data_IF_834429038330
#
_entry.id   IF_834429038330
#
_cell.length_a   1.000
_cell.length_b   1.000
_cell.length_c   1.000
_cell.angle_alpha   90.00
_cell.angle_beta   90.00
_cell.angle_gamma   90.00
#
_symmetry.space_group_name_H-M   'P 1'
#
loop_
_entity.id
_entity.type
_entity.pdbx_description
1 polymer ?
#
# COMPACT_ATOMS: atom_id res chain seq x y z
N UNK A 1 -25.52 15.49 9.45
CA UNK A 1 -25.34 13.94 8.39
C UNK A 1 -25.23 13.14 9.39
N UNK A 2 -23.95 13.04 10.25
CA UNK A 2 -23.70 11.57 11.48
C UNK A 2 -25.05 10.96 12.68
N UNK A 3 -25.73 12.46 13.25
CA UNK A 3 -26.76 11.73 13.82
C UNK A 3 -27.93 11.35 12.97
N UNK A 4 -28.07 12.06 12.45
CA UNK A 4 -29.52 11.33 11.21
C UNK A 4 -29.25 9.53 10.86
N UNK A 5 -27.63 9.52 10.58
CA UNK A 5 -27.07 8.26 10.77
C UNK A 5 -26.42 7.18 11.46
N UNK A 6 -26.91 7.61 12.60
CA UNK A 6 -25.95 6.96 13.90
C UNK A 6 -25.85 5.43 13.22
N UNK A 7 -27.29 4.61 13.41
CA UNK A 7 -27.03 2.92 12.75
C UNK A 7 -26.31 2.73 11.62
N UNK A 8 -26.15 3.50 11.02
CA UNK A 8 -25.26 3.30 9.46
C UNK A 8 -23.63 3.35 10.15
N UNK A 9 -23.07 4.21 11.08
CA UNK A 9 -21.86 4.28 11.54
C UNK A 9 -21.65 3.10 12.72
N UNK A 10 -22.71 2.78 13.43
CA UNK A 10 -22.62 1.63 14.37
C UNK A 10 -22.53 0.36 13.66
N UNK A 11 -23.39 0.29 12.37
CA UNK A 11 -22.85 -0.98 12.22
C UNK A 11 -21.79 -0.79 11.07
N UNK A 12 -21.62 0.63 10.42
CA UNK A 12 -20.45 0.34 9.89
C UNK A 12 -18.59 0.19 10.48
N UNK A 13 -18.89 0.46 11.37
CA UNK A 13 -17.84 0.38 12.70
C UNK A 13 -17.68 -1.03 13.39
N UNK A 14 -18.81 -1.70 13.37
CA UNK A 14 -18.32 -3.03 14.03
C UNK A 14 -18.54 -4.01 12.54
N UNK A 15 -18.79 -3.62 11.40
CA UNK A 15 -17.97 -4.55 10.52
C UNK A 15 -17.24 -4.35 10.04
N UNK A 16 -16.09 -3.36 10.15
CA UNK A 16 -14.65 -3.15 10.51
C UNK A 16 -14.26 -3.74 11.14
N UNK A 17 -14.61 -4.28 12.08
CA UNK A 17 -14.01 -4.48 13.24
C UNK A 17 -14.11 -6.37 13.82
N UNK A 18 -15.19 -6.73 12.72
CA UNK A 18 -15.67 -7.92 12.84
C UNK A 18 -14.36 -9.24 12.71
N UNK A 19 -13.67 -8.81 11.38
CA UNK A 19 -12.19 -9.41 11.19
C UNK A 19 -11.24 -9.66 13.01
N UNK A 20 -10.85 -8.43 13.46
CA UNK A 20 -10.77 -8.35 14.85
C UNK A 20 -11.04 -9.30 15.51
N UNK A 21 -12.45 -8.84 16.13
CA UNK A 21 -13.24 -10.12 16.96
C UNK A 21 -13.07 -12.01 16.13
N UNK A 22 -12.97 -11.83 14.85
CA UNK A 22 -12.51 -13.44 14.25
C UNK A 22 -11.36 -13.78 14.92
N UNK A 23 -10.13 -13.21 14.59
CA UNK A 23 -8.53 -12.90 14.96
C UNK A 23 -8.93 -13.78 16.67
N UNK A 24 -9.92 -12.73 17.18
CA UNK A 24 -9.47 -13.08 18.51
C UNK A 24 -9.95 -14.69 18.85
N UNK A 25 -11.14 -14.99 18.17
CA UNK A 25 -11.74 -16.30 18.56
C UNK A 25 -10.71 -17.35 18.06
N UNK A 26 -10.16 -17.07 17.10
CA UNK A 26 -8.91 -18.14 16.14
C UNK A 26 -7.70 -18.22 17.12
N UNK A 27 -8.04 -17.03 17.96
CA UNK A 27 -6.33 -16.73 18.60
C UNK A 27 -5.35 -17.65 18.36
N UNK A 28 -5.47 -19.04 19.07
CA UNK A 28 -4.60 -19.97 19.45
C UNK A 28 -4.48 -20.66 18.19
N UNK A 29 -5.23 -20.55 17.27
CA UNK A 29 -5.02 -21.54 16.13
C UNK A 29 -4.54 -20.86 14.65
N UNK A 30 -3.73 -19.48 15.13
CA UNK A 30 -3.55 -18.68 14.46
C UNK A 30 -1.83 -18.61 14.33
N UNK A 31 -0.85 -18.33 13.45
CA UNK A 31 0.65 -18.70 14.08
C UNK A 31 1.03 -16.92 14.57
N UNK A 32 2.28 -17.49 14.69
CA UNK A 32 2.36 -16.04 15.57
C UNK A 32 3.06 -15.29 14.25
N UNK A 33 3.20 -15.10 13.47
CA UNK A 33 3.55 -14.38 11.95
C UNK A 33 2.74 -14.77 10.91
N UNK A 34 2.34 -13.88 10.36
CA UNK A 34 0.79 -13.86 9.43
C UNK A 34 1.59 -12.89 8.30
N UNK A 35 1.37 -13.54 7.27
CA UNK A 35 1.37 -12.65 5.58
C UNK A 35 0.26 -11.03 6.04
N UNK A 36 0.84 -10.29 5.84
CA UNK A 36 0.00 -8.95 5.63
C UNK A 36 -0.40 -8.64 4.46
N UNK A 37 1.10 -8.56 3.32
CA UNK A 37 1.39 -7.93 2.13
C UNK A 37 1.47 -8.92 1.06
N UNK A 38 1.19 -8.73 0.08
CA UNK A 38 1.80 -9.53 -1.31
C UNK A 38 1.76 -8.37 -2.47
N UNK A 39 2.92 -8.96 -3.21
CA UNK A 39 3.72 -8.40 -4.55
C UNK A 39 2.75 -8.75 -5.82
N UNK A 40 3.14 -7.72 -6.62
CA UNK A 40 2.54 -7.66 -7.50
C UNK A 40 2.24 -8.91 -8.69
N UNK A 41 3.07 -10.00 -8.06
CA UNK A 41 3.33 -11.15 -8.74
C UNK A 41 2.40 -12.27 -7.82
N UNK A 42 1.92 -11.54 -7.05
CA UNK A 42 0.97 -12.70 -5.82
C UNK A 42 1.08 -13.29 -5.07
N UNK A 43 3.18 -13.35 -4.60
CA UNK A 43 3.72 -13.58 -3.72
C UNK A 43 3.74 -12.74 -2.69
N UNK A 44 3.49 -13.76 -1.28
CA UNK A 44 3.76 -12.86 -0.05
C UNK A 44 5.20 -12.13 0.12
N UNK A 45 5.23 -10.69 0.34
CA UNK A 45 6.53 -10.23 -0.08
C UNK A 45 6.68 -9.27 1.69
N UNK A 46 5.51 -9.77 2.32
CA UNK A 46 5.62 -8.59 3.73
C UNK A 46 4.77 -9.66 4.45
N UNK A 47 5.37 -9.90 5.80
CA UNK A 47 4.73 -10.54 7.20
C UNK A 47 4.99 -9.46 8.55
N UNK A 48 3.47 -9.91 9.10
CA UNK A 48 3.77 -9.10 10.35
C UNK A 48 3.52 -10.12 11.88
N UNK A 49 3.30 -9.21 12.90
CA UNK A 49 3.40 -10.15 14.07
C UNK A 49 2.22 -10.54 14.42
N UNK A 50 1.20 -11.50 15.13
CA UNK A 50 0.18 -11.36 15.32
C UNK A 50 -1.02 -10.39 15.64
N UNK A 51 -0.37 -9.77 16.71
CA UNK A 51 -1.43 -9.07 17.34
C UNK A 51 -1.16 -7.45 16.25
N UNK A 52 -0.07 -7.36 15.49
CA UNK A 52 -0.78 -6.34 14.56
C UNK A 52 -1.36 -6.94 13.33
N UNK A 53 -1.07 -8.03 12.87
CA UNK A 53 -1.78 -8.47 11.80
C UNK A 53 -3.81 -8.43 12.04
N UNK A 54 -3.69 -9.09 13.34
CA UNK A 54 -5.26 -8.69 13.77
C UNK A 54 -5.97 -8.06 14.15
N UNK A 55 -5.45 -6.92 14.87
CA UNK A 55 -6.14 -5.19 15.48
C UNK A 55 -5.50 -4.22 14.81
N UNK A 56 -4.25 -4.35 13.56
CA UNK A 56 -3.30 -3.39 13.20
C UNK A 56 -4.30 -2.73 12.04
N UNK A 57 -4.89 -3.63 11.08
CA UNK A 57 -5.44 -3.57 10.02
C UNK A 57 -6.64 -2.81 9.93
N UNK A 58 -7.62 -3.68 10.65
CA UNK A 58 -9.08 -3.21 11.23
C UNK A 58 -9.36 -1.74 11.96
N UNK A 59 -8.49 -1.73 13.03
CA UNK A 59 -8.30 -0.49 13.84
C UNK A 59 -8.02 1.01 12.94
N UNK A 60 -6.64 0.64 12.14
CA UNK A 60 -6.10 1.58 10.88
C UNK A 60 -7.41 1.95 9.42
N UNK A 61 -8.21 0.74 9.39
CA UNK A 61 -9.38 1.11 8.32
C UNK A 61 -10.81 1.91 9.34
N UNK A 62 -10.54 1.53 10.67
CA UNK A 62 -11.76 2.17 11.48
C UNK A 62 -11.08 3.69 11.56
N UNK A 63 -10.12 3.80 11.90
CA UNK A 63 -9.56 5.54 11.97
C UNK A 63 -10.09 6.24 10.40
N UNK A 64 -9.62 5.49 9.32
CA UNK A 64 -10.10 5.87 7.91
C UNK A 64 -10.98 6.30 7.83
N UNK A 65 -12.30 5.36 8.14
CA UNK A 65 -13.87 5.53 7.90
C UNK A 65 -14.00 6.36 9.09
N UNK A 66 -13.93 6.99 10.08
CA UNK A 66 -14.00 8.41 10.64
C UNK A 66 -13.78 9.44 10.38
N UNK A 67 -12.18 9.23 9.55
CA UNK A 67 -11.97 10.44 8.83
C UNK A 67 -12.81 11.00 7.30
N UNK A 68 -12.83 9.67 6.93
CA UNK A 68 -14.23 9.80 5.78
C UNK A 68 -15.08 10.75 6.13
N UNK A 69 -15.73 9.83 7.39
CA UNK A 69 -17.34 10.72 7.69
C UNK A 69 -17.56 11.91 8.43
N UNK A 70 -15.67 12.56 8.84
CA UNK A 70 -15.66 13.67 9.67
C UNK A 70 -15.77 14.88 8.06
N UNK A 71 -14.64 14.04 7.20
CA UNK A 71 -14.50 15.06 6.24
C UNK A 71 -15.99 15.43 5.29
N UNK A 72 -16.71 14.43 5.10
CA UNK A 72 -17.90 14.45 4.27
C UNK A 72 -18.83 15.15 5.43
N UNK A 73 -18.91 14.73 6.39
CA UNK A 73 -19.67 15.87 7.63
C UNK A 73 -19.55 17.14 7.88
N UNK A 74 -18.62 17.58 7.17
CA UNK A 74 -18.01 18.86 7.07
C UNK A 74 -18.22 19.79 5.84
N UNK A 75 -18.67 18.95 4.70
CA UNK A 75 -18.85 20.21 3.48
C UNK A 75 -20.42 20.48 3.80
N UNK A 76 -20.57 21.68 3.64
CA UNK A 76 -21.60 22.19 3.42
C UNK A 76 -22.97 22.08 3.06
N UNK A 77 -22.41 21.48 1.11
CA UNK A 77 -23.46 20.75 0.43
C UNK A 77 -24.00 19.27 0.38
N UNK A 78 -23.38 19.00 1.71
CA UNK A 78 -23.75 17.55 1.65
C UNK A 78 -25.12 17.77 1.71
N UNK A 79 -26.09 18.97 2.88
CA UNK A 79 -27.52 18.54 3.07
C UNK A 79 -28.32 18.19 1.88
N UNK A 80 -27.49 18.67 0.95
CA UNK A 80 -28.71 18.26 -0.35
C UNK A 80 -28.40 17.62 -1.47
N UNK A 81 -27.29 16.19 -1.00
CA UNK A 81 -26.98 15.32 -1.68
C UNK A 81 -27.52 14.26 -1.71
N UNK A 82 -27.54 13.43 -2.36
CA UNK A 82 -28.73 12.30 -2.69
C UNK A 82 -28.34 11.21 -1.55
N UNK A 83 -28.96 10.69 -1.12
CA UNK A 83 -28.83 9.63 0.27
C UNK A 83 -28.51 8.76 -0.26
N UNK A 84 -28.84 7.96 -0.99
CA UNK A 84 -27.43 6.47 -1.71
C UNK A 84 -26.43 6.51 -2.51
N UNK A 85 -25.77 8.37 -2.65
CA UNK A 85 -24.84 8.47 -2.82
C UNK A 85 -24.01 8.62 -1.76
N UNK A 86 -24.65 9.75 -0.61
CA UNK A 86 -24.01 9.21 1.15
C UNK A 86 -23.80 8.07 1.40
N UNK A 87 -24.54 7.05 1.12
CA UNK A 87 -24.60 5.49 1.40
C UNK A 87 -23.07 4.90 1.23
N UNK A 88 -22.34 5.34 0.24
CA UNK A 88 -21.39 4.38 0.03
C UNK A 88 -20.30 5.04 0.37
N UNK A 89 -20.48 6.22 1.53
CA UNK A 89 -19.18 6.31 2.00
C UNK A 89 -19.29 5.44 3.39
N UNK A 90 -20.58 4.93 3.82
CA UNK A 90 -20.25 3.66 5.07
C UNK A 90 -20.09 2.86 4.96
N UNK A 91 -20.02 2.45 3.23
CA UNK A 91 -19.82 0.63 3.02
C UNK A 91 -18.98 0.38 2.14
N UNK A 92 -18.07 1.31 1.86
CA UNK A 92 -16.35 0.78 0.97
C UNK A 92 -15.61 0.37 1.74
N UNK A 93 -15.11 0.94 2.85
CA UNK A 93 -14.20 0.73 4.30
C UNK A 93 -14.53 -0.82 4.83
N UNK A 94 -15.90 -0.66 5.17
CA UNK A 94 -16.28 -2.29 5.64
C UNK A 94 -16.07 -3.21 4.89
N UNK A 95 -16.23 -2.99 3.49
CA UNK A 95 -16.15 -4.16 2.47
C UNK A 95 -14.69 -4.02 2.28
N UNK A 96 -13.81 -3.29 2.22
CA UNK A 96 -12.54 -3.45 1.95
C UNK A 96 -11.80 -4.19 3.50
N UNK A 97 -12.69 -3.67 4.53
CA UNK A 97 -12.10 -4.18 5.77
C UNK A 97 -12.07 -6.08 5.84
N UNK A 98 -13.23 -6.11 5.30
CA UNK A 98 -13.55 -7.55 5.15
C UNK A 98 -12.92 -8.61 4.28
N UNK A 99 -12.75 -8.04 3.18
CA UNK A 99 -12.00 -8.48 1.79
C UNK A 99 -10.28 -8.62 2.16
N UNK A 100 -9.84 -7.56 2.68
CA UNK A 100 -8.66 -7.62 3.07
C UNK A 100 -7.62 -8.68 4.18
N UNK A 101 -8.77 -8.68 5.42
CA UNK A 101 -8.54 -9.21 6.66
C UNK A 101 -8.91 -10.77 6.34
N UNK A 102 -9.62 -11.07 5.01
CA UNK A 102 -10.58 -12.77 4.43
C UNK A 102 -9.27 -13.23 3.71
N UNK A 103 -8.16 -12.13 3.47
CA UNK A 103 -7.56 -12.45 2.31
C UNK A 103 -6.06 -12.98 3.34
N UNK A 104 -5.92 -12.51 4.40
CA UNK A 104 -5.02 -12.25 5.16
C UNK A 104 -5.31 -13.57 6.21
N UNK A 105 -6.47 -13.76 6.66
CA UNK A 105 -6.79 -14.73 7.13
C UNK A 105 -6.54 -16.79 6.78
N UNK A 106 -6.93 -16.38 4.81
CA UNK A 106 -6.94 -17.46 4.65
C UNK A 106 -5.53 -17.89 4.14
N UNK A 107 -4.92 -17.06 4.25
CA UNK A 107 -3.11 -17.01 4.13
C UNK A 107 -2.68 -18.05 5.10
N UNK A 108 -3.14 -17.17 6.70
CA UNK A 108 -2.59 -17.53 7.89
C UNK A 108 -3.01 -19.05 8.50
N UNK A 109 -4.44 -19.67 7.70
CA UNK A 109 -4.26 -20.97 7.84
C UNK A 109 -3.69 -21.67 6.96
N UNK A 110 -2.73 -21.74 5.98
CA UNK A 110 -2.67 -22.06 4.80
C UNK A 110 -3.56 -22.94 3.99
N UNK A 111 -4.18 -21.69 3.39
CA UNK A 111 -5.22 -21.88 2.55
C UNK A 111 -4.67 -21.42 1.12
N UNK A 112 -4.22 -22.05 0.09
CA UNK A 112 -4.03 -21.50 -1.14
C UNK A 112 -4.81 -20.17 -1.63
N UNK A 113 -4.55 -18.93 -1.55
CA UNK A 113 -5.28 -17.95 -2.18
C UNK A 113 -4.70 -16.97 -3.60
N UNK A 114 -5.52 -17.02 -4.50
CA UNK A 114 -4.94 -16.85 -5.83
C UNK A 114 -5.34 -15.11 -5.96
N UNK A 115 -4.65 -14.63 -5.44
CA UNK A 115 -4.58 -13.06 -5.35
C UNK A 115 -4.31 -12.30 -6.55
N UNK A 116 -4.31 -12.88 -7.59
CA UNK A 116 -3.86 -12.42 -9.24
C UNK A 116 -5.68 -12.45 -9.97
N UNK A 117 -6.71 -13.72 -9.12
CA UNK A 117 -8.14 -13.72 -9.61
C UNK A 117 -8.48 -12.65 -8.37
N UNK A 118 -8.44 -12.34 -7.79
CA UNK A 118 -9.80 -11.87 -6.39
C UNK A 118 -9.02 -10.29 -6.15
N UNK A 119 -7.99 -10.15 -6.99
CA UNK A 119 -7.73 -8.43 -6.51
C UNK A 119 -8.10 -7.74 -7.64
N UNK A 120 -8.36 -8.15 -9.13
CA UNK A 120 -8.88 -7.66 -10.05
C UNK A 120 -10.53 -7.62 -10.11
N UNK A 121 -11.03 -8.90 -9.68
CA UNK A 121 -12.48 -9.18 -9.17
C UNK A 121 -12.93 -7.80 -8.17
N UNK A 122 -12.43 -7.55 -6.75
CA UNK A 122 -12.72 -6.95 -6.16
C UNK A 122 -13.08 -5.47 -6.74
N UNK A 123 -11.48 -5.27 -7.28
CA UNK A 123 -11.49 -3.73 -8.00
C UNK A 123 -12.48 -3.87 -9.19
N UNK A 124 -13.32 -4.44 -9.96
CA UNK A 124 -13.77 -4.70 -10.66
C UNK A 124 -15.43 -4.15 -10.26
N UNK A 125 -15.80 -5.14 -9.76
CA UNK A 125 -16.97 -5.45 -8.66
C UNK A 125 -17.16 -3.49 -7.98
N UNK A 126 -15.71 -3.56 -7.46
CA UNK A 126 -15.61 -1.96 -6.56
C UNK A 126 -15.70 -0.61 -7.62
N UNK A 127 -15.55 -0.55 -8.88
CA UNK A 127 -15.49 0.39 -9.72
C UNK A 127 -16.94 0.01 -10.76
N UNK A 128 -17.43 -1.05 -10.88
CA UNK A 128 -18.86 -0.94 -11.05
C UNK A 128 -20.01 -0.43 -10.38
N UNK A 129 -19.39 -0.63 -9.05
CA UNK A 129 -20.26 0.00 -7.89
C UNK A 129 -20.75 1.80 -7.67
N UNK A 130 -19.39 2.02 -7.60
CA UNK A 130 -18.86 3.57 -7.75
C UNK A 130 -19.59 4.19 -8.80
N UNK A 131 -19.60 3.62 -10.13
CA UNK A 131 -19.49 4.25 -11.25
C UNK A 131 -20.96 4.09 -11.64
N UNK A 132 -22.38 3.07 -11.15
CA UNK A 132 -23.83 3.06 -10.98
C UNK A 132 -23.87 4.62 -10.12
N UNK A 133 -22.96 4.92 -9.04
CA UNK A 133 -23.88 5.55 -7.93
C UNK A 133 -23.26 7.69 -8.74
N UNK A 134 -22.08 7.67 -9.32
CA UNK A 134 -21.25 9.04 -9.80
C UNK A 134 -22.29 9.75 -10.00
N UNK A 135 -23.02 9.05 -11.28
CA UNK A 135 -24.29 10.15 -11.98
C UNK A 135 -24.94 10.79 -10.88
N UNK A 136 -25.34 10.08 -9.86
CA UNK A 136 -26.10 10.50 -8.26
C UNK A 136 -25.58 11.28 -7.57
N UNK A 137 -24.44 11.71 -7.80
CA UNK A 137 -23.36 12.77 -6.98
C UNK A 137 -23.55 13.92 -6.77
N UNK A 138 -24.31 14.96 -6.21
CA UNK A 138 -24.25 16.25 -6.79
C UNK A 138 -23.36 17.13 -6.47
N UNK A 139 -22.91 18.00 -7.00
CA UNK A 139 -21.89 18.98 -6.98
C UNK A 139 -21.59 19.22 -5.13
N UNK A 140 -20.06 18.70 -5.19
CA UNK A 140 -19.98 19.17 -3.96
C UNK A 140 -18.43 18.70 -3.58
N UNK A 141 -17.36 19.19 -2.62
CA UNK A 141 -16.14 19.36 -2.89
C UNK A 141 -15.54 17.60 -2.00
N UNK A 142 -16.41 17.28 -1.51
CA UNK A 142 -15.94 15.61 -1.05
C UNK A 142 -16.03 14.87 -1.87
N UNK A 143 -17.39 13.93 -2.28
CA UNK A 143 -17.37 13.21 -3.20
C UNK A 143 -17.46 13.32 -5.01
N UNK A 144 -16.84 12.30 -5.43
CA UNK A 144 -17.15 12.01 -7.09
C UNK A 144 -15.35 13.27 -7.78
N UNK A 145 -15.39 13.41 -9.17
CA UNK A 145 -14.28 13.75 -9.73
C UNK A 145 -14.29 15.36 -9.67
N UNK A 146 -13.55 15.56 -8.89
CA UNK A 146 -12.76 17.13 -8.10
C UNK A 146 -12.25 17.56 -8.94
N UNK A 147 -12.45 18.43 -10.33
CA UNK A 147 -11.16 19.32 -10.91
C UNK A 147 -12.11 20.62 -10.80
N UNK A 148 -11.22 21.36 -10.92
CA UNK A 148 -11.72 22.72 -10.52
C UNK A 148 -12.66 23.12 -11.61
N UNK A 149 -12.86 23.48 -12.85
CA UNK A 149 -14.37 23.42 -13.83
C UNK A 149 -15.01 22.53 -13.69
N UNK A 150 -15.54 21.69 -13.19
CA UNK A 150 -16.39 20.51 -12.67
C UNK A 150 -16.84 21.22 -11.43
N UNK A 151 -15.81 21.50 -10.32
CA UNK A 151 -16.65 22.36 -9.47
C UNK A 151 -17.10 23.56 -9.49
N UNK A 152 -16.42 24.17 -10.68
CA UNK A 152 -16.99 25.78 -10.91
C UNK A 152 -18.23 25.91 -11.36
N UNK A 153 -18.96 24.79 -12.47
CA UNK A 153 -20.02 24.91 -12.95
C UNK A 153 -20.89 23.34 -12.96
N UNK A 154 -22.07 23.42 -12.73
CA UNK A 154 -23.11 22.43 -12.40
C UNK A 154 -23.50 21.22 -13.36
N UNK A 155 -23.51 22.43 -14.88
CA UNK A 155 -23.28 20.99 -15.68
C UNK A 155 -22.61 20.19 -16.23
N UNK A 156 -21.23 21.14 -16.18
CA UNK A 156 -20.02 20.36 -16.02
C UNK A 156 -19.76 19.35 -15.63
N UNK A 157 -20.44 19.39 -13.93
CA UNK A 157 -19.92 18.58 -12.87
C UNK A 157 -21.07 17.38 -13.53
N UNK A 158 -22.08 17.38 -13.98
CA UNK A 158 -23.13 16.66 -13.89
C UNK A 158 -23.14 16.00 -15.41
N UNK A 159 -22.71 16.47 -16.39
CA UNK A 159 -21.93 15.93 -17.17
C UNK A 159 -20.78 14.67 -17.33
N UNK A 160 -19.62 15.51 -16.53
CA UNK A 160 -18.61 14.53 -16.20
C UNK A 160 -18.93 13.32 -15.35
N UNK A 161 -19.70 13.43 -13.97
CA UNK A 161 -20.03 12.62 -13.70
C UNK A 161 -20.99 11.50 -14.07
N UNK A 162 -22.02 11.66 -15.26
CA UNK A 162 -22.59 10.84 -15.94
C UNK A 162 -21.80 10.08 -17.09
N UNK A 163 -21.06 11.04 -17.44
CA UNK A 163 -19.65 9.92 -18.52
C UNK A 163 -19.14 9.23 -17.51
N UNK A 164 -18.40 9.67 -16.37
CA UNK A 164 -17.29 9.44 -15.63
C UNK A 164 -18.17 7.72 -15.14
N UNK A 165 -19.18 7.89 -14.83
CA UNK A 165 -20.02 6.85 -13.94
C UNK A 165 -20.00 5.62 -15.32
N UNK A 166 -20.38 5.87 -16.76
CA UNK A 166 -20.48 4.58 -18.01
C UNK A 166 -19.04 3.88 -18.01
N UNK A 167 -17.76 5.39 -17.99
CA UNK A 167 -16.07 4.53 -17.84
C UNK A 167 -16.27 4.00 -17.04
N UNK A 168 -16.33 4.13 -15.67
CA UNK A 168 -16.15 3.11 -14.51
C UNK A 168 -16.91 2.00 -14.59
N UNK A 169 -18.19 1.71 -14.80
CA UNK A 169 -18.79 0.58 -14.69
C UNK A 169 -17.95 -0.16 -16.26
N UNK A 170 -17.82 0.12 -17.44
CA UNK A 170 -17.10 -0.31 -18.47
C UNK A 170 -15.78 -0.94 -17.96
N UNK A 171 -15.06 0.15 -17.39
CA UNK A 171 -13.51 -0.14 -16.67
C UNK A 171 -13.64 -1.46 -16.04
N UNK A 172 -14.47 -1.43 -15.04
CA UNK A 172 -14.80 -2.58 -14.39
C UNK A 172 -15.21 -3.82 -14.94
N UNK A 173 -15.64 -3.94 -15.71
CA UNK A 173 -16.43 -5.10 -16.40
C UNK A 173 -15.15 -5.63 -16.85
N UNK A 174 -13.55 -4.55 -17.62
CA UNK A 174 -13.02 -5.02 -18.12
C UNK A 174 -11.78 -5.62 -16.55
N UNK A 175 -11.84 -5.16 -15.88
CA UNK A 175 -11.50 -5.75 -14.83
C UNK A 175 -11.42 -7.28 -14.52
N UNK A 176 -13.11 -7.61 -14.34
CA UNK A 176 -13.38 -8.28 -14.54
C UNK A 176 -12.96 -9.38 -15.28
N UNK A 177 -13.14 -9.55 -16.39
CA UNK A 177 -12.71 -10.27 -17.68
C UNK A 177 -11.32 -10.33 -17.38
N UNK A 178 -10.64 -9.53 -17.01
CA UNK A 178 -9.13 -9.63 -16.82
C UNK A 178 -8.87 -11.00 -15.98
N UNK A 179 -8.83 -11.34 -15.35
CA UNK A 179 -9.33 -12.08 -14.54
C UNK A 179 -8.41 -13.93 -15.43
N UNK A 180 -9.37 -13.80 -16.58
CA UNK A 180 -8.35 -14.86 -17.50
C UNK A 180 -7.54 -14.91 -18.19
N UNK A 181 -7.01 -13.87 -18.08
CA UNK A 181 -5.84 -13.28 -18.70
C UNK A 181 -3.78 -14.17 -17.79
N UNK A 182 -2.71 -14.34 -18.52
CA UNK A 182 -2.11 -14.72 -17.83
C UNK A 182 -1.53 -13.41 -17.32
N UNK A 183 -1.23 -13.86 -15.75
CA UNK A 183 -0.64 -12.74 -15.12
C UNK A 183 0.12 -11.59 -15.31
N UNK A 184 1.05 -11.81 -16.52
CA UNK A 184 1.78 -10.58 -16.89
C UNK A 184 1.23 -9.15 -17.42
N UNK A 185 -0.29 -9.89 -18.44
CA UNK A 185 -1.10 -9.43 -19.06
C UNK A 185 -1.89 -8.92 -18.48
N UNK A 186 -2.45 -9.04 -17.27
CA UNK A 186 -3.86 -8.73 -16.58
C UNK A 186 -3.15 -7.74 -15.57
N UNK A 187 -2.12 -7.78 -15.05
CA UNK A 187 -1.21 -6.67 -14.64
C UNK A 187 -1.02 -5.50 -15.11
N UNK A 188 -0.89 -5.31 -16.23
CA UNK A 188 -1.25 -4.51 -17.29
C UNK A 188 -2.21 -3.87 -17.61
N UNK A 189 -3.22 -4.49 -18.19
CA UNK A 189 -4.78 -4.38 -17.93
C UNK A 189 -5.42 -3.77 -16.87
N UNK A 190 -4.67 -4.15 -15.56
CA UNK A 190 -5.76 -3.02 -14.70
C UNK A 190 -4.34 -1.78 -14.37
N UNK A 191 -3.37 -1.61 -14.39
CA UNK A 191 -2.56 -0.73 -15.01
C UNK A 191 -3.56 0.50 -15.46
N UNK A 192 -3.38 0.08 -16.60
CA UNK A 192 -3.98 0.70 -17.78
C UNK A 192 -5.94 1.38 -17.96
N UNK A 193 -6.58 0.11 -17.28
CA UNK A 193 -7.77 0.79 -17.04
C UNK A 193 -7.89 1.16 -15.71
N UNK A 194 -7.12 1.11 -15.03
CA UNK A 194 -7.21 2.49 -13.46
C UNK A 194 -6.55 4.00 -13.82
N UNK A 195 -5.44 3.67 -15.05
CA UNK A 195 -5.11 5.19 -15.35
C UNK A 195 -6.86 5.94 -16.77
N UNK A 196 -7.41 5.19 -17.16
CA UNK A 196 -8.18 5.60 -17.93
C UNK A 196 -9.53 5.87 -17.58
N UNK A 197 -9.85 4.96 -15.88
CA UNK A 197 -10.88 5.53 -14.91
C UNK A 197 -10.50 7.34 -14.65
N UNK A 198 -9.16 7.11 -14.62
CA UNK A 198 -9.06 8.65 -13.99
C UNK A 198 -8.67 9.71 -15.00
N UNK A 199 -8.47 9.52 -16.32
CA UNK A 199 -8.02 10.30 -17.16
C UNK A 199 -8.92 10.85 -18.10
N UNK A 200 -9.53 10.06 -18.44
CA UNK A 200 -10.68 10.09 -19.38
C UNK A 200 -11.91 10.36 -19.21
N UNK A 201 -12.19 10.08 -18.35
CA UNK A 201 -13.28 11.90 -17.44
C UNK A 201 -12.98 12.95 -16.96
N UNK A 202 -11.66 13.71 -17.02
CA UNK A 202 -11.21 14.18 -16.99
C UNK A 202 -10.71 15.10 -18.54
N UNK A 203 -10.17 14.84 -19.38
CA UNK A 203 -10.28 15.05 -20.28
C UNK A 203 -11.77 15.33 -20.97
N UNK A 204 -12.54 14.83 -21.06
CA UNK A 204 -14.03 15.12 -21.13
C UNK A 204 -14.41 16.24 -20.39
N UNK A 205 -14.18 16.46 -19.09
CA UNK A 205 -14.70 17.25 -18.60
C UNK A 205 -14.00 18.82 -19.02
N UNK A 206 -12.99 18.64 -19.36
CA UNK A 206 -11.85 19.62 -20.16
C UNK A 206 -12.84 19.99 -21.27
N UNK A 207 -12.97 19.19 -22.49
CA UNK A 207 -13.67 19.53 -23.25
C UNK A 207 -15.20 20.17 -23.45
N UNK A 208 -15.62 19.76 -22.07
CA UNK A 208 -17.04 20.50 -22.18
C UNK A 208 -16.43 21.94 -21.64
N UNK A 209 -15.59 22.34 -20.61
CA UNK A 209 -15.19 23.55 -20.33
C UNK A 209 -14.68 24.57 -21.66
N UNK A 210 -13.56 23.57 -22.39
CA UNK A 210 -13.42 24.61 -23.37
C UNK A 210 -14.73 24.79 -24.67
N UNK A 211 -15.57 24.14 -24.41
CA UNK A 211 -17.26 24.29 -25.37
C UNK A 211 -17.77 25.35 -24.57
N UNK A 212 -17.58 25.27 -23.11
CA UNK A 212 -18.63 26.21 -22.34
C UNK A 212 -17.87 27.72 -23.31
N UNK A 213 -16.28 28.17 -22.75
CA UNK A 213 -15.96 29.40 -23.24
C UNK A 213 -16.12 29.69 -23.97
N UNK A 214 -16.42 28.60 -25.42
CA UNK A 214 -16.80 29.09 -26.32
C UNK A 214 -18.25 30.02 -26.84
N UNK A 215 -19.16 29.43 -26.09
CA UNK A 215 -20.29 29.41 -26.07
C UNK A 215 -20.33 31.16 -25.19
N UNK A 216 -19.36 31.54 -24.59
CA UNK A 216 -19.13 32.70 -23.64
C UNK A 216 -20.27 32.54 -22.21
N UNK A 217 -19.92 30.97 -21.71
CA UNK A 217 -20.50 30.48 -20.36
C UNK A 217 -19.39 31.21 -18.96
N UNK A 218 -19.24 31.41 -18.48
CA UNK A 218 -18.51 31.87 -17.47
C UNK A 218 -18.77 31.12 -16.03
N UNK A 219 -17.67 30.56 -15.73
CA UNK A 219 -17.23 29.74 -14.81
C UNK A 219 -17.48 30.39 -13.56
N UNK A 220 -18.17 30.79 -12.51
CA UNK A 220 -17.80 31.76 -10.97
C UNK A 220 -17.21 30.44 -9.96
N UNK A 221 -15.82 31.12 -10.21
CA UNK A 221 -14.96 30.61 -9.14
C UNK A 221 -15.84 30.28 -7.78
N UNK A 222 -16.07 29.49 -7.21
CA UNK A 222 -16.75 29.96 -6.24
C UNK A 222 -15.65 29.94 -5.15
N UNK A 223 -15.84 31.30 -3.81
CA UNK A 223 -15.16 31.85 -3.31
C UNK A 223 -14.40 30.88 -2.44
N UNK A 224 -13.03 30.66 -2.57
CA UNK A 224 -12.73 29.62 -1.53
C UNK A 224 -12.38 30.43 0.10
N UNK A 225 -13.07 29.75 0.90
CA UNK A 225 -12.54 30.19 2.47
C UNK A 225 -11.47 30.15 2.79
N UNK A 226 -11.10 31.12 3.88
CA UNK A 226 -9.97 31.16 4.55
C UNK A 226 -9.03 29.88 4.78
N UNK A 227 -9.93 28.97 5.29
CA UNK A 227 -9.53 27.74 5.94
C UNK A 227 -9.33 26.92 4.20
N UNK A 228 -10.19 27.23 3.54
CA UNK A 228 -9.62 26.17 2.19
C UNK A 228 -8.35 26.52 1.74
N UNK A 229 -8.52 28.16 1.55
CA UNK A 229 -6.91 28.88 1.14
C UNK A 229 -5.30 27.96 1.99
N UNK A 230 -5.91 28.23 3.73
CA UNK A 230 -4.82 27.48 3.98
C UNK A 230 -4.57 25.86 3.85
N UNK A 231 -5.52 25.38 3.82
CA UNK A 231 -5.75 23.80 3.45
C UNK A 231 -4.52 23.45 2.42
N UNK A 232 -4.86 24.43 1.25
CA UNK A 232 -4.39 24.17 -0.22
C UNK A 232 -2.83 24.27 -0.42
N UNK A 233 -2.45 25.26 0.51
CA UNK A 233 -1.34 25.86 0.74
C UNK A 233 -0.32 24.83 1.57
N UNK A 234 -0.90 24.25 2.60
CA UNK A 234 -0.37 23.50 3.50
C UNK A 234 -0.27 22.46 2.56
N UNK A 235 -1.20 21.79 2.39
CA UNK A 235 -0.94 20.05 0.97
C UNK A 235 -0.09 20.84 -0.04
N UNK A 236 -0.08 22.10 -0.38
CA UNK A 236 1.33 21.85 -1.67
C UNK A 236 2.19 22.16 -1.23
N UNK A 237 2.61 22.35 0.33
CA UNK A 237 3.62 22.59 0.79
C UNK A 237 3.86 21.03 1.19
N UNK A 238 3.24 20.50 2.30
CA UNK A 238 3.65 19.25 2.74
C UNK A 238 3.91 18.23 2.00
N UNK A 239 3.12 18.19 1.37
CA UNK A 239 3.20 16.92 0.27
C UNK A 239 4.37 16.39 -0.79
N UNK A 240 4.56 18.10 -1.17
CA UNK A 240 6.31 17.92 -1.87
C UNK A 240 7.23 17.34 -0.99
N UNK A 241 7.16 17.72 0.53
CA UNK A 241 7.90 17.33 1.42
C UNK A 241 8.35 16.37 1.97
N UNK A 242 7.12 15.83 1.92
CA UNK A 242 6.42 14.01 2.50
C UNK A 242 7.22 13.30 1.22
N UNK A 243 6.64 13.52 -0.01
CA UNK A 243 7.64 12.95 -1.22
C UNK A 243 9.34 12.68 -1.25
N UNK A 244 9.59 14.27 -1.16
CA UNK A 244 10.62 13.98 -1.25
C UNK A 244 11.52 13.65 -0.26
N UNK A 245 11.56 13.44 1.74
CA UNK A 245 11.15 13.09 2.05
C UNK A 245 11.33 10.96 2.26
N UNK A 246 10.33 10.63 1.37
CA UNK A 246 9.91 9.30 1.07
C UNK A 246 11.13 8.63 -0.06
N UNK A 247 11.10 9.58 -1.33
CA UNK A 247 12.24 9.13 -2.24
C UNK A 247 13.82 9.50 -1.96
N UNK A 248 13.88 10.27 -0.24
CA UNK A 248 15.02 9.72 -0.15
C UNK A 248 15.66 9.08 0.92
N UNK A 249 14.21 8.61 1.61
CA UNK A 249 14.29 7.30 2.39
C UNK A 249 14.47 6.05 1.64
N UNK A 250 13.98 6.07 0.39
CA UNK A 250 13.58 5.10 -0.57
C UNK A 250 15.25 4.85 -1.67
N UNK A 251 16.25 5.83 -1.54
CA UNK A 251 16.96 6.03 -2.75
C UNK A 251 18.25 6.28 -1.91
N UNK A 252 18.40 6.33 -0.20
CA UNK A 252 19.68 7.07 -0.25
C UNK A 252 20.17 5.43 0.77
N UNK A 253 20.82 5.77 1.68
CA UNK A 253 21.53 5.15 2.32
C UNK A 253 22.43 4.25 2.51
N UNK A 254 22.97 3.39 3.10
CA UNK A 254 24.37 2.38 2.55
C UNK A 254 24.28 1.62 3.77
N UNK A 255 24.87 0.31 3.43
CA UNK A 255 25.65 -0.95 4.45
C UNK A 255 27.15 -0.48 4.25
N UNK A 256 27.88 -0.40 5.02
CA UNK A 256 29.18 -0.30 5.20
C UNK A 256 29.52 -1.83 6.21
N UNK A 257 30.60 -2.42 5.82
CA UNK A 257 31.40 -3.60 6.42
C UNK A 257 32.49 -2.99 6.51
N UNK A 258 33.06 -3.88 7.95
CA UNK A 258 34.63 -3.25 8.05
C UNK A 258 34.76 -4.53 8.73
N UNK A 259 36.05 -5.50 8.69
CA UNK A 259 36.73 -6.50 9.00
C UNK A 259 37.52 -5.44 9.75
N UNK A 260 37.34 -6.00 11.45
CA UNK A 260 38.46 -4.64 12.66
C UNK A 260 39.51 -6.36 12.95
N UNK A 261 40.26 -5.69 13.59
CA UNK A 261 41.32 -6.23 14.55
C UNK A 261 40.52 -7.92 14.82
N UNK A 262 39.41 -7.79 15.83
CA UNK A 262 38.82 -8.59 16.52
C UNK A 262 37.20 -8.76 16.21
N UNK A 263 36.75 -8.03 15.62
CA UNK A 263 35.45 -7.83 15.06
C UNK A 263 34.95 -7.76 13.73
N UNK A 264 34.04 -8.09 13.23
CA UNK A 264 33.26 -7.66 12.14
C UNK A 264 32.33 -6.66 12.98
N UNK A 265 32.35 -5.37 11.73
CA UNK A 265 31.54 -4.16 12.24
C UNK A 265 30.32 -3.75 11.28
N UNK A 266 28.87 -3.96 11.48
CA UNK A 266 28.28 -3.84 9.98
C UNK A 266 27.73 -2.35 10.16
N UNK A 267 27.98 -1.36 9.67
CA UNK A 267 27.11 0.28 9.98
C UNK A 267 26.07 0.11 8.84
N UNK A 268 24.82 0.24 9.26
CA UNK A 268 23.69 -0.05 8.56
C UNK A 268 22.73 1.83 8.23
N UNK A 269 22.81 2.27 7.70
CA UNK A 269 21.62 3.38 7.68
C UNK A 269 20.33 2.86 7.84
N UNK A 270 19.18 3.49 8.35
CA UNK A 270 17.95 2.88 8.43
C UNK A 270 17.61 1.89 9.14
N UNK A 271 18.65 1.31 9.62
CA UNK A 271 18.77 -0.11 10.62
C UNK A 271 19.69 0.03 11.95
N UNK A 272 19.20 -0.89 12.69
CA UNK A 272 20.83 -1.04 13.63
C UNK A 272 22.10 -1.70 13.39
N UNK A 273 23.22 -1.17 13.93
CA UNK A 273 24.27 -1.62 13.24
C UNK A 273 24.82 -2.86 14.38
N UNK A 274 25.89 -3.66 13.68
CA UNK A 274 25.86 -5.08 14.56
C UNK A 274 27.09 -5.20 14.58
N UNK A 275 27.72 -5.59 15.52
CA UNK A 275 29.32 -6.41 16.05
C UNK A 275 28.90 -7.36 16.03
N UNK A 276 30.03 -8.46 15.63
CA UNK A 276 30.26 -9.43 16.00
C UNK A 276 31.76 -10.46 15.71
N UNK A 277 32.09 -10.74 16.83
CA UNK A 277 33.46 -11.26 17.31
C UNK A 277 33.89 -12.42 16.57
N UNK A 278 35.11 -12.43 15.98
CA UNK A 278 35.58 -13.50 15.02
C UNK A 278 35.30 -14.73 15.76
N UNK A 279 35.29 -14.53 17.27
CA UNK A 279 35.57 -15.73 18.03
C UNK A 279 33.47 -16.76 18.23
N UNK A 280 33.04 -15.51 17.91
CA UNK A 280 31.55 -16.02 17.95
C UNK A 280 31.34 -17.05 17.02
N UNK A 281 31.93 -16.25 15.46
CA UNK A 281 31.34 -17.27 14.49
C UNK A 281 32.36 -18.79 14.10
N UNK A 282 31.20 -19.70 13.87
CA UNK A 282 31.01 -20.82 13.70
C UNK A 282 31.03 -21.27 12.58
N UNK A 283 30.82 -20.90 11.47
CA UNK A 283 30.97 -21.34 10.18
C UNK A 283 30.88 -19.57 9.55
N UNK A 284 31.29 -19.76 8.24
CA UNK A 284 31.57 -18.53 7.12
C UNK A 284 31.28 -19.28 5.73
N UNK A 285 30.25 -18.98 4.71
CA UNK A 285 29.93 -19.38 3.45
C UNK A 285 29.35 -18.52 2.59
N UNK A 286 30.43 -18.34 1.18
CA UNK A 286 30.20 -17.42 0.54
C UNK A 286 29.09 -18.43 -0.45
N UNK A 287 27.43 -17.66 -0.48
CA UNK A 287 26.51 -18.16 -1.92
C UNK A 287 26.39 -17.03 -2.84
N UNK A 288 25.84 -17.85 -4.16
CA UNK A 288 25.26 -17.12 -5.42
C UNK A 288 23.84 -17.45 -4.82
N UNK A 289 23.18 -16.46 -5.98
CA UNK A 289 21.52 -16.66 -5.82
C UNK A 289 20.93 -17.06 -4.35
N UNK A 290 21.57 -16.94 -3.33
CA UNK A 290 20.45 -16.99 -2.35
C UNK A 290 19.02 -16.80 -2.39
N UNK A 291 18.46 -17.63 -1.81
CA UNK A 291 17.01 -17.12 -1.49
C UNK A 291 16.88 -16.56 -0.47
N UNK A 292 16.62 -15.51 -0.07
CA UNK A 292 16.61 -14.31 0.92
C UNK A 292 15.21 -14.44 1.55
N UNK A 293 14.46 -15.43 1.11
CA UNK A 293 12.51 -15.17 1.33
C UNK A 293 11.73 -13.82 2.21
N UNK A 294 11.55 -14.17 3.01
CA UNK A 294 10.54 -12.90 3.35
C UNK A 294 10.70 -11.81 4.63
N UNK A 295 10.79 -10.65 4.26
CA UNK A 295 10.96 -9.79 5.35
C UNK A 295 10.08 -9.87 6.24
N UNK A 296 10.37 -10.26 7.65
CA UNK A 296 8.96 -10.06 8.68
C UNK A 296 9.45 -8.45 9.83
N UNK A 297 10.19 -8.10 9.78
CA UNK A 297 10.66 -7.08 10.21
C UNK A 297 11.96 -6.17 9.52
N UNK A 298 12.00 -4.95 9.81
CA UNK A 298 13.45 -3.67 9.17
C UNK A 298 13.06 -2.90 8.06
N UNK A 299 13.95 -2.75 7.39
CA UNK A 299 14.28 -1.47 6.33
C UNK A 299 13.87 -2.29 4.63
N UNK A 300 13.55 -1.74 3.98
CA UNK A 300 13.43 -2.16 2.48
C UNK A 300 13.19 -0.66 1.73
N UNK A 301 13.92 -0.87 0.63
CA UNK A 301 13.68 -0.31 -0.49
C UNK A 301 14.40 -0.42 -1.66
N UNK A 302 14.22 0.44 -2.51
CA UNK A 302 14.63 0.04 -4.15
C UNK A 302 16.25 -0.26 -4.25
N UNK A 303 16.62 -0.38 -2.97
CA UNK A 303 18.16 0.18 -2.76
C UNK A 303 18.62 -0.73 -1.61
N UNK A 304 17.91 -0.90 -0.71
CA UNK A 304 18.29 -1.53 0.62
C UNK A 304 17.29 -2.63 1.13
N UNK A 305 18.11 -3.66 1.38
CA UNK A 305 17.03 -4.95 1.92
C UNK A 305 17.80 -5.12 3.58
N UNK A 306 17.27 -5.17 4.28
CA UNK A 306 18.02 -5.12 6.04
C UNK A 306 16.58 -5.63 7.18
N UNK A 307 17.10 -6.16 7.58
CA UNK A 307 16.51 -6.63 9.08
C UNK A 307 16.66 -7.84 9.78
N UNK A 308 15.40 -8.42 10.08
CA UNK A 308 14.59 -10.60 10.08
C UNK A 308 14.27 -10.71 9.15
N UNK A 309 14.32 -11.71 9.11
CA UNK A 309 13.96 -12.29 7.27
C UNK A 309 13.73 -13.75 7.93
N UNK A 310 12.85 -14.56 6.57
CA UNK A 310 12.44 -16.09 7.07
C UNK A 310 12.35 -16.80 5.93
N UNK A 311 13.18 -17.74 6.09
CA UNK A 311 13.35 -18.60 4.95
C UNK A 311 13.31 -20.11 5.25
N UNK A 312 12.92 -20.60 4.23
CA UNK A 312 12.95 -22.23 4.65
C UNK A 312 14.22 -23.13 5.07
N UNK A 313 14.93 -22.28 4.56
CA UNK A 313 16.37 -23.09 5.21
C UNK A 313 17.17 -22.77 6.58
N UNK A 314 16.82 -20.91 6.37
CA UNK A 314 17.56 -20.79 8.27
C UNK A 314 16.45 -20.27 8.92
N UNK A 315 14.95 -20.90 8.61
CA UNK A 315 14.12 -20.49 9.53
C UNK A 315 14.23 -18.52 9.73
N UNK A 316 13.95 -18.23 11.14
CA UNK A 316 14.40 -16.69 11.27
C UNK A 316 15.45 -16.07 10.92
N UNK A 317 16.07 -15.08 10.39
CA UNK A 317 17.79 -14.63 10.52
C UNK A 317 17.85 -13.37 10.31
N UNK A 318 18.76 -12.46 10.56
CA UNK A 318 18.93 -11.11 10.02
C UNK A 318 19.87 -10.84 8.96
N UNK A 319 19.35 -10.06 7.81
CA UNK A 319 19.73 -9.99 6.59
C UNK A 319 20.57 -8.34 6.69
N UNK A 320 21.88 -8.11 6.11
CA UNK A 320 21.92 -6.74 6.07
C UNK A 320 22.53 -6.84 4.25
N UNK A 321 21.85 -6.70 3.22
CA UNK A 321 22.12 -6.52 1.91
C UNK A 321 21.40 -5.40 0.82
N UNK A 322 22.39 -5.57 0.04
CA UNK A 322 21.79 -4.15 -1.17
C UNK A 322 20.80 -5.26 -1.89
N UNK A 323 19.34 -4.37 -2.01
CA UNK A 323 18.13 -4.93 -2.90
C UNK A 323 19.24 -5.75 -4.51
N UNK A 324 18.64 -6.59 -4.32
CA UNK A 324 19.04 -7.09 -5.69
C UNK A 324 20.52 -8.00 -5.76
N UNK A 325 20.89 -8.04 -4.70
CA UNK A 325 22.56 -8.75 -4.57
C UNK A 325 22.27 -9.79 -4.67
N UNK A 326 22.85 -10.43 -6.03
CA UNK A 326 23.28 -11.85 -6.14
C UNK A 326 24.10 -12.80 -5.35
N UNK A 327 25.16 -12.17 -4.92
CA UNK A 327 25.87 -12.90 -3.39
C UNK A 327 26.43 -12.19 -2.41
N UNK A 328 26.33 -13.26 -1.96
CA UNK A 328 26.08 -12.97 -0.17
C UNK A 328 26.60 -13.90 0.74
N UNK A 329 27.45 -13.26 2.04
CA UNK A 329 28.22 -14.25 2.90
C UNK A 329 27.05 -14.62 3.90
N UNK A 330 27.27 -15.76 4.31
CA UNK A 330 26.36 -16.62 4.98
C UNK A 330 27.11 -16.75 6.61
N UNK A 331 27.11 -16.29 7.99
CA UNK A 331 27.55 -16.38 9.17
C UNK A 331 26.64 -17.16 9.70
N UNK A 332 27.31 -18.15 10.72
CA UNK A 332 26.32 -18.42 11.97
C UNK A 332 26.99 -18.21 13.46
N UNK A 333 26.41 -18.38 14.57
CA UNK A 333 26.84 -17.85 15.74
C UNK A 333 25.73 -18.39 16.57
N UNK A 334 26.47 -20.20 16.76
CA UNK A 334 24.96 -20.93 17.66
C UNK A 334 24.06 -20.78 17.07
N UNK A 335 22.87 -20.39 17.01
CA UNK A 335 21.30 -20.73 16.56
C UNK A 335 20.88 -19.49 15.74
N UNK A 336 22.00 -18.15 15.57
CA UNK A 336 21.98 -17.41 15.03
C UNK A 336 22.60 -17.26 13.42
N UNK A 337 21.42 -17.01 12.48
CA UNK A 337 22.17 -16.99 11.31
C UNK A 337 22.51 -15.43 10.92
N UNK A 338 23.37 -15.17 10.41
CA UNK A 338 23.29 -13.04 9.62
C UNK A 338 23.82 -13.30 8.26
N UNK A 339 22.96 -13.11 7.42
CA UNK A 339 23.51 -12.95 6.19
C UNK A 339 23.64 -11.68 5.30
N UNK A 340 24.58 -11.42 4.55
CA UNK A 340 25.59 -9.99 4.18
C UNK A 340 25.45 -9.79 2.66
N UNK A 341 24.90 -8.90 2.11
CA UNK A 341 25.10 -8.77 0.55
C UNK A 341 25.35 -7.35 0.65
N UNK A 342 26.82 -7.30 -0.77
CA UNK A 342 27.22 -6.22 -1.05
C UNK A 342 26.26 -5.53 -2.54
N UNK A 343 26.19 -4.46 -2.84
CA UNK A 343 25.69 -4.38 -4.59
C UNK A 343 26.97 -4.59 -5.72
N UNK A 344 28.19 -4.73 -5.32
CA UNK A 344 28.96 -5.51 -6.17
C UNK A 344 29.49 -6.67 -5.77
N UNK A 345 29.29 -7.88 -6.24
CA UNK A 345 29.79 -8.89 -6.36
C UNK A 345 31.17 -9.00 -5.64
N UNK A 346 32.39 -8.07 -6.49
CA UNK A 346 33.59 -8.23 -6.04
C UNK A 346 33.83 -7.66 -4.57
N UNK A 347 32.94 -6.70 -4.04
CA UNK A 347 32.60 -6.11 -2.65
C UNK A 347 32.51 -7.28 -1.58
N UNK A 348 31.47 -7.93 -2.03
CA UNK A 348 30.76 -9.52 -1.70
C UNK A 348 32.23 -9.79 -1.36
N UNK A 349 32.69 -10.75 -2.10
CA UNK A 349 33.72 -11.14 -2.29
C UNK A 349 35.66 -10.83 -1.40
N UNK A 350 35.12 -9.66 -1.66
CA UNK A 350 36.30 -8.86 -0.67
C UNK A 350 36.49 -9.28 0.58
N UNK A 351 35.18 -8.94 1.69
CA UNK A 351 34.76 -8.71 2.39
C UNK A 351 34.96 -11.11 3.17
N UNK A 352 34.20 -11.66 2.07
CA UNK A 352 34.08 -13.09 2.54
C UNK A 352 36.07 -13.33 2.31
N UNK A 353 37.07 -12.72 1.83
CA UNK A 353 38.29 -13.16 1.73
C UNK A 353 38.91 -12.70 3.05
N UNK A 354 38.96 -11.14 3.30
CA UNK A 354 39.64 -10.83 4.57
C UNK A 354 38.39 -11.32 5.91
N UNK A 355 37.60 -11.81 5.78
CA UNK A 355 37.01 -12.62 7.03
C UNK A 355 37.91 -13.82 7.50
N UNK A 356 37.84 -14.77 6.19
CA UNK A 356 38.31 -16.15 6.27
C UNK A 356 39.87 -15.49 7.10
N UNK A 357 40.64 -15.01 6.51
CA UNK A 357 42.16 -14.80 7.24
C UNK A 357 42.23 -14.42 8.83
N UNK A 358 40.77 -13.80 9.09
CA UNK A 358 40.53 -13.29 10.27
C UNK A 358 39.98 -14.16 11.29
N UNK A 359 39.61 -15.08 10.79
CA UNK A 359 38.65 -16.47 11.63
C UNK A 359 39.60 -17.76 11.36
N UNK A 360 40.49 -17.73 10.83
CA UNK A 360 41.34 -19.09 10.98
C UNK A 360 42.57 -18.60 11.41
N UNK A 361 42.30 -17.55 12.17
CA UNK A 361 43.51 -17.40 13.15
C UNK A 361 43.23 -17.69 14.94
#
# INVERSE_FOLDING_TARGET
MLKKNKIKVIISSIIILLPALFGIIMWNDLPDIITTHWGADGNADGLSGKVFAVFGTPIILLIFHFVCLLFTSLDKKQKDQNQKALGMVFWILPIISLFANGIMYRAAFGKEFDLAFFMPAMLGVMFIFIGNYLPKVKQNRTLGIKISWALNNEENWNKTHRFGGKVWVVGGLILLLSIFLPLKVMVWVVVCVIAALAIIPIVYSYFIYKQHQKEGIVYAEAPKSGAEKIAIRITAVIVPIILLGVALLMFTGNIEVKCEDTALTINATYWTDLEIDYSEIETIEYRKNLDVGVRTSGFGSPKLSMGIFQNDEFGSYTLYSYTGAKEHIILTSGEKTLVIGMSDPKETQAIYDAMLEKVDK
#
